data_IF_878472746623
#
_entry.id   IF_878472746623
#
_cell.length_a   1.000
_cell.length_b   1.000
_cell.length_c   1.000
_cell.angle_alpha   90.00
_cell.angle_beta   90.00
_cell.angle_gamma   90.00
#
_symmetry.space_group_name_H-M   'P 1'
#
loop_
_entity.id
_entity.type
_entity.pdbx_description
1 polymer ?
#
# COMPACT_ATOMS: atom_id res chain seq x y z
N UNK A 1 67.69 35.37 53.03
CA UNK A 1 67.54 34.15 52.34
C UNK A 1 66.22 33.76 52.30
N UNK A 2 65.41 33.93 51.42
CA UNK A 2 63.89 33.65 51.53
C UNK A 2 63.68 32.77 49.97
N UNK A 3 63.14 31.57 50.48
CA UNK A 3 63.10 30.06 49.42
C UNK A 3 61.58 30.99 48.70
N UNK A 4 61.56 31.33 47.18
CA UNK A 4 59.96 31.53 46.78
C UNK A 4 60.16 29.71 46.11
N UNK A 5 58.52 29.58 46.78
CA UNK A 5 58.18 28.28 46.24
C UNK A 5 56.89 29.00 45.17
N UNK A 6 57.39 28.30 43.84
CA UNK A 6 55.93 28.61 42.69
C UNK A 6 55.31 27.23 42.74
N UNK A 7 53.86 28.11 42.70
CA UNK A 7 52.76 27.11 43.03
C UNK A 7 52.10 26.89 41.21
N UNK A 8 52.62 25.54 40.41
CA UNK A 8 52.25 25.14 39.81
C UNK A 8 50.55 25.21 39.36
N UNK A 9 49.76 25.52 39.03
CA UNK A 9 48.26 25.41 38.90
C UNK A 9 48.27 25.11 37.70
N UNK A 10 47.59 23.88 37.45
CA UNK A 10 47.58 22.71 35.99
C UNK A 10 45.57 23.07 36.36
N UNK A 11 45.35 23.96 34.94
CA UNK A 11 44.19 23.69 34.54
C UNK A 11 43.70 22.62 33.83
N UNK A 12 43.23 21.48 35.09
CA UNK A 12 42.02 20.90 34.18
C UNK A 12 41.12 21.59 33.06
N UNK A 13 41.21 21.21 31.98
CA UNK A 13 39.96 21.97 31.08
C UNK A 13 39.00 20.93 30.99
N UNK A 14 38.20 20.16 31.54
CA UNK A 14 37.29 18.91 31.38
C UNK A 14 36.46 19.36 30.16
N UNK A 15 37.18 19.20 28.77
CA UNK A 15 35.50 18.51 27.67
C UNK A 15 34.64 18.43 28.27
N UNK A 16 33.30 18.93 28.40
CA UNK A 16 32.11 18.27 28.62
C UNK A 16 31.40 17.80 27.24
N UNK A 17 31.86 16.65 26.65
CA UNK A 17 31.26 16.26 25.63
C UNK A 17 29.51 16.42 26.07
N UNK A 18 29.22 17.41 25.86
CA UNK A 18 27.40 17.20 25.43
C UNK A 18 26.87 16.25 24.71
N UNK A 19 26.98 14.92 24.88
CA UNK A 19 26.07 14.44 23.64
C UNK A 19 24.52 14.90 23.70
N UNK A 20 24.39 15.68 23.14
CA UNK A 20 23.17 16.36 22.47
C UNK A 20 22.47 14.85 22.02
N UNK A 21 21.26 14.18 22.80
CA UNK A 21 20.33 12.84 23.01
C UNK A 21 19.35 14.14 21.64
N UNK A 22 19.85 13.66 20.60
CA UNK A 22 19.02 14.71 19.60
C UNK A 22 17.52 13.79 19.63
N UNK A 23 16.37 14.16 19.82
CA UNK A 23 15.08 13.68 20.08
C UNK A 23 14.56 12.87 18.91
N UNK A 24 14.31 11.96 19.21
CA UNK A 24 14.33 11.01 17.62
C UNK A 24 13.26 11.24 17.32
N UNK A 25 13.45 11.95 15.75
CA UNK A 25 12.75 12.52 14.84
C UNK A 25 11.04 11.17 15.01
N UNK A 26 10.10 12.17 15.35
CA UNK A 26 8.80 11.67 14.74
C UNK A 26 8.17 11.45 13.28
N UNK A 27 7.54 10.10 13.03
CA UNK A 27 7.03 10.21 11.78
C UNK A 27 5.64 9.18 11.77
N UNK A 28 4.64 10.19 11.10
CA UNK A 28 3.20 9.25 11.14
C UNK A 28 3.01 8.43 9.46
N UNK A 29 2.54 7.63 9.72
CA UNK A 29 2.41 6.35 8.82
C UNK A 29 1.47 6.24 8.55
N UNK A 30 0.53 6.10 7.21
CA UNK A 30 -0.98 6.22 7.45
C UNK A 30 -0.53 5.08 5.59
N UNK A 31 -2.14 3.73 5.66
CA UNK A 31 -2.36 2.89 4.92
C UNK A 31 -4.05 3.03 4.50
N UNK A 32 -3.90 2.88 2.99
CA UNK A 32 -5.48 2.88 2.48
C UNK A 32 -5.51 1.53 2.91
N UNK A 33 -7.10 1.59 3.64
CA UNK A 33 -7.46 0.56 4.33
C UNK A 33 -8.46 -1.06 3.34
N UNK A 34 -7.11 -1.54 2.61
CA UNK A 34 -7.33 -2.52 1.80
C UNK A 34 -8.33 -3.55 2.53
N UNK A 35 -7.90 -4.16 3.33
CA UNK A 35 -8.59 -5.60 4.61
C UNK A 35 -8.66 -4.94 5.48
N UNK A 36 -9.70 -5.72 5.96
CA UNK A 36 -10.90 -5.50 7.39
C UNK A 36 -9.33 -5.91 8.65
N UNK A 37 -8.93 -6.68 8.14
CA UNK A 37 -7.78 -7.28 9.34
C UNK A 37 -6.81 -6.11 9.25
N UNK A 38 -6.67 -4.72 8.70
CA UNK A 38 -5.45 -3.72 9.22
C UNK A 38 -4.48 -4.15 8.42
N UNK A 39 -4.35 -3.41 7.66
CA UNK A 39 -2.98 -3.23 6.66
C UNK A 39 -1.65 -2.89 7.59
N UNK A 40 -1.83 -2.46 8.78
CA UNK A 40 -1.02 -1.66 9.61
C UNK A 40 -0.32 -3.19 10.28
N UNK A 41 -0.96 -3.80 10.29
CA UNK A 41 -0.14 -5.30 11.04
C UNK A 41 0.65 -5.94 10.31
N UNK A 42 0.22 -5.72 8.61
CA UNK A 42 1.41 -6.40 7.83
C UNK A 42 2.67 -6.05 7.92
N UNK A 43 2.75 -4.79 8.22
CA UNK A 43 3.64 -3.46 8.11
C UNK A 43 4.99 -3.08 9.64
N UNK A 44 3.78 -4.10 10.51
CA UNK A 44 4.64 -3.77 12.17
C UNK A 44 6.06 -4.45 12.53
N UNK A 45 6.34 -5.48 11.31
CA UNK A 45 7.48 -6.20 11.62
C UNK A 45 9.02 -5.29 10.57
N UNK A 46 8.43 -4.64 9.63
CA UNK A 46 9.19 -3.98 8.35
C UNK A 46 9.68 -2.36 9.14
N UNK A 47 8.52 -1.62 10.08
CA UNK A 47 8.44 -0.20 10.79
C UNK A 47 9.33 -1.03 11.74
N UNK A 48 9.27 -1.63 12.72
CA UNK A 48 10.14 -1.79 13.77
C UNK A 48 11.17 -1.61 13.38
N UNK A 49 11.69 -2.58 12.36
CA UNK A 49 13.71 -2.42 11.54
C UNK A 49 13.86 -1.27 11.62
N UNK A 50 12.84 -0.51 10.60
CA UNK A 50 13.60 0.86 9.84
C UNK A 50 13.32 1.73 11.30
N UNK A 51 12.90 1.56 12.07
CA UNK A 51 12.95 2.50 13.75
C UNK A 51 14.42 1.86 14.15
N UNK A 52 14.18 1.08 13.86
CA UNK A 52 16.21 0.44 14.81
C UNK A 52 17.22 1.30 13.82
N UNK A 53 17.02 0.87 12.45
CA UNK A 53 18.14 1.24 11.74
C UNK A 53 18.38 2.86 11.64
N UNK A 54 17.03 3.86 11.38
CA UNK A 54 17.30 4.96 11.11
C UNK A 54 17.33 6.04 12.74
N UNK A 55 17.17 5.51 13.84
CA UNK A 55 16.82 6.11 15.19
C UNK A 55 15.60 7.05 15.24
N UNK A 56 14.65 6.96 14.07
CA UNK A 56 13.52 7.30 13.76
C UNK A 56 12.26 7.22 14.98
N UNK A 57 11.07 7.47 14.78
CA UNK A 57 9.88 6.97 15.38
C UNK A 57 8.85 6.94 14.79
N UNK A 58 8.64 6.22 13.72
CA UNK A 58 6.90 6.00 12.87
C UNK A 58 6.22 5.27 13.59
N UNK A 59 5.20 6.01 13.46
CA UNK A 59 3.68 5.61 14.09
C UNK A 59 2.47 5.52 13.59
N UNK A 60 1.38 4.43 13.59
CA UNK A 60 0.64 4.26 12.06
C UNK A 60 -0.11 5.16 12.44
N UNK A 61 -1.32 5.98 11.78
CA UNK A 61 -2.81 6.85 12.01
C UNK A 61 -3.54 5.66 11.21
N UNK A 62 -4.72 5.74 11.34
CA UNK A 62 -5.83 4.88 10.89
C UNK A 62 -6.55 6.25 10.24
N UNK A 63 -7.10 5.47 8.94
CA UNK A 63 -8.15 6.73 8.10
C UNK A 63 -9.12 5.70 7.68
N UNK A 64 -10.21 6.30 7.36
CA UNK A 64 -11.76 5.81 6.85
C UNK A 64 -11.43 5.07 5.49
N UNK A 65 -11.07 5.77 4.67
CA UNK A 65 -11.24 5.58 3.11
C UNK A 65 -9.56 5.84 2.31
N UNK A 66 -9.87 5.65 1.13
CA UNK A 66 -8.28 6.14 0.21
C UNK A 66 -8.24 7.13 0.11
N UNK A 67 -9.05 7.98 -0.11
CA UNK A 67 -8.74 9.46 0.33
C UNK A 67 -8.64 10.05 1.61
N UNK A 68 -9.18 9.77 2.43
CA UNK A 68 -8.36 9.92 4.31
C UNK A 68 -7.36 10.04 4.18
N UNK A 69 -6.63 8.57 3.65
CA UNK A 69 -5.33 8.38 3.22
C UNK A 69 -4.16 9.68 2.30
N UNK A 70 -4.89 10.10 0.91
CA UNK A 70 -4.39 11.59 0.72
C UNK A 70 -4.55 12.83 1.50
N UNK A 71 -5.45 13.01 1.66
CA UNK A 71 -5.76 14.15 2.61
C UNK A 71 -5.11 14.24 4.31
N UNK A 72 -4.28 12.55 5.15
CA UNK A 72 -3.62 12.96 5.94
C UNK A 72 -2.36 13.45 5.50
N UNK A 73 -1.46 12.85 4.35
CA UNK A 73 -0.61 13.44 3.63
C UNK A 73 -0.46 15.19 3.32
N UNK A 74 -1.99 15.55 2.42
CA UNK A 74 -1.58 16.67 1.87
C UNK A 74 -1.86 17.93 3.17
N UNK A 75 -2.35 17.26 4.50
CA UNK A 75 -2.35 18.46 5.55
C UNK A 75 -1.09 18.00 6.55
N UNK A 76 -0.09 17.24 5.85
CA UNK A 76 0.55 16.65 7.00
C UNK A 76 0.52 16.26 7.96
N UNK A 77 -0.35 15.68 8.18
CA UNK A 77 -0.81 14.64 9.50
C UNK A 77 -0.43 13.14 9.49
N UNK A 78 0.11 12.57 8.23
CA UNK A 78 1.50 11.16 7.79
C UNK A 78 2.39 12.09 6.66
N UNK A 79 3.50 11.72 6.92
CA UNK A 79 4.58 11.69 6.43
C UNK A 79 5.12 10.86 5.59
N UNK A 80 4.76 9.60 6.21
CA UNK A 80 4.91 8.27 5.53
C UNK A 80 3.90 7.33 4.69
N UNK A 81 3.32 7.08 3.53
CA UNK A 81 2.15 6.26 3.48
C UNK A 81 2.51 4.96 2.29
N UNK A 82 1.56 3.91 2.89
CA UNK A 82 1.48 2.87 1.66
C UNK A 82 0.31 3.13 0.95
N UNK A 83 -0.02 3.11 -0.57
CA UNK A 83 -0.46 3.38 -1.31
C UNK A 83 -1.11 2.04 -2.50
N UNK A 84 -2.18 2.35 -2.79
CA UNK A 84 -2.15 1.22 -4.19
C UNK A 84 -2.17 2.57 -5.21
N UNK A 85 -1.52 1.74 -6.50
CA UNK A 85 -1.23 2.89 -7.43
C UNK A 85 -1.64 3.94 -7.79
N UNK A 86 -3.46 4.14 -7.77
CA UNK A 86 -4.85 4.39 -8.29
C UNK A 86 -4.38 5.84 -7.26
N UNK A 87 -4.19 4.99 -6.27
CA UNK A 87 -4.75 6.71 -4.54
C UNK A 87 -2.84 7.05 -4.78
N UNK A 88 -1.83 6.41 -4.94
CA UNK A 88 -0.75 6.69 -5.29
C UNK A 88 -0.18 8.03 -5.88
N UNK A 89 -1.33 8.17 -7.30
CA UNK A 89 -1.08 9.03 -8.67
C UNK A 89 -2.01 10.32 -8.14
N UNK A 90 -2.74 9.74 -7.21
CA UNK A 90 -3.26 11.48 -6.46
C UNK A 90 -2.77 11.87 -5.46
N UNK A 91 -2.21 11.58 -5.09
CA UNK A 91 -1.15 11.78 -3.56
C UNK A 91 -0.01 12.33 -4.28
N UNK A 92 0.67 12.10 -5.29
CA UNK A 92 1.92 12.59 -5.76
C UNK A 92 0.97 13.51 -6.31
N UNK A 93 0.01 13.77 -6.73
CA UNK A 93 -0.59 15.27 -7.54
C UNK A 93 -0.89 16.18 -6.33
N UNK A 94 -1.60 16.01 -5.16
CA UNK A 94 -2.15 16.71 -4.52
C UNK A 94 -1.31 16.90 -2.92
N UNK A 95 -0.81 16.01 -2.95
CA UNK A 95 -0.06 15.96 -1.30
C UNK A 95 1.62 15.85 -1.37
N UNK A 96 1.64 15.90 -2.89
CA UNK A 96 3.74 15.89 -2.61
C UNK A 96 4.05 14.68 -2.52
N UNK A 97 3.47 13.57 -2.79
CA UNK A 97 4.20 12.03 -2.45
C UNK A 97 4.77 11.52 -3.61
N UNK A 98 5.95 10.97 -2.85
CA UNK A 98 7.28 10.61 -3.90
C UNK A 98 6.89 8.63 -3.59
N UNK A 99 6.78 8.16 -4.47
CA UNK A 99 6.91 6.66 -4.00
C UNK A 99 8.34 6.31 -4.40
N UNK A 100 8.61 5.30 -3.19
CA UNK A 100 10.42 5.13 -3.30
C UNK A 100 10.32 3.99 -2.89
N UNK A 101 9.56 2.93 -2.69
CA UNK A 101 9.53 1.05 -2.51
C UNK A 101 8.29 0.69 -2.75
N UNK A 102 8.38 -1.00 -2.84
CA UNK A 102 7.62 -1.75 -2.97
C UNK A 102 7.97 -3.44 -2.89
N UNK A 103 7.18 -4.25 -2.00
CA UNK A 103 7.46 -4.99 -1.15
C UNK A 103 7.36 -6.90 -2.36
N UNK A 104 8.43 -7.37 -2.70
CA UNK A 104 8.12 -8.48 -3.34
C UNK A 104 7.84 -9.59 -2.18
N UNK A 105 7.20 -10.84 -2.91
CA UNK A 105 6.62 -11.74 -1.93
C UNK A 105 7.78 -12.86 -2.43
N UNK A 106 8.05 -13.67 -1.25
CA UNK A 106 8.50 -15.31 -1.37
C UNK A 106 7.99 -15.44 -2.98
N UNK A 107 9.28 -15.77 -3.62
CA UNK A 107 8.74 -16.84 -4.76
C UNK A 107 8.50 -15.81 -6.14
N UNK A 108 7.82 -15.03 -5.74
CA UNK A 108 7.35 -13.57 -6.80
C UNK A 108 9.00 -13.64 -7.58
N UNK A 109 8.78 -12.89 -9.18
CA UNK A 109 10.33 -12.47 -9.56
C UNK A 109 9.99 -11.42 -9.75
N UNK A 110 8.86 -10.37 -9.37
CA UNK A 110 9.33 -8.62 -9.12
C UNK A 110 7.30 -8.58 -7.87
N UNK A 111 7.38 -7.13 -7.80
CA UNK A 111 6.56 -6.38 -6.87
C UNK A 111 5.21 -6.44 -7.48
N UNK A 112 5.12 -6.76 -8.97
CA UNK A 112 3.41 -6.67 -9.74
C UNK A 112 2.67 -7.78 -8.84
N UNK A 113 1.36 -7.40 -9.51
CA UNK A 113 -0.11 -8.39 -8.78
C UNK A 113 -0.38 -8.31 -9.86
N UNK A 114 -1.66 -8.65 -9.50
CA UNK A 114 -3.22 -8.73 -10.45
C UNK A 114 -4.25 -8.61 -9.92
N UNK A 115 -5.25 -8.07 -10.77
CA UNK A 115 -7.11 -8.15 -10.50
C UNK A 115 -7.40 -9.36 -10.91
N UNK A 116 -8.27 -10.17 -9.95
CA UNK A 116 -8.83 -11.17 -10.19
C UNK A 116 -10.89 -10.87 -9.80
N UNK A 117 -11.06 -11.20 -11.04
CA UNK A 117 -12.72 -11.49 -10.94
C UNK A 117 -13.09 -12.49 -10.59
N UNK A 118 -13.65 -12.32 -9.23
CA UNK A 118 -14.09 -13.58 -8.16
C UNK A 118 -15.58 -14.03 -8.59
N UNK A 119 -15.79 -14.98 -8.73
CA UNK A 119 -17.22 -15.88 -8.62
C UNK A 119 -17.12 -16.68 -7.51
N UNK A 120 -18.71 -17.50 -7.64
CA UNK A 120 -18.72 -18.66 -6.45
C UNK A 120 -18.33 -19.56 -7.61
N UNK A 121 -17.55 -21.07 -6.84
CA UNK A 121 -17.71 -22.21 -7.49
C UNK A 121 -18.63 -22.48 -8.29
N UNK A 122 -19.80 -22.46 -7.68
CA UNK A 122 -21.04 -22.97 -8.53
C UNK A 122 -22.09 -21.99 -9.51
N UNK A 123 -21.13 -21.03 -10.16
CA UNK A 123 -21.53 -20.00 -10.44
C UNK A 123 -21.83 -20.07 -12.02
N UNK A 124 -22.97 -20.14 -12.82
CA UNK A 124 -22.76 -20.33 -14.01
C UNK A 124 -22.23 -19.62 -14.78
N UNK A 125 -21.64 -18.56 -15.03
CA UNK A 125 -20.77 -17.75 -15.69
C UNK A 125 -19.66 -18.03 -15.90
N UNK A 126 -19.12 -18.65 -17.53
CA UNK A 126 -17.82 -19.40 -17.96
C UNK A 126 -16.84 -18.68 -18.11
N UNK A 127 -17.48 -16.86 -18.83
CA UNK A 127 -16.34 -16.18 -19.87
C UNK A 127 -16.60 -14.74 -19.06
N UNK A 128 -15.91 -13.93 -19.23
CA UNK A 128 -15.74 -12.53 -18.52
C UNK A 128 -17.05 -11.71 -19.05
N UNK A 129 -17.17 -12.08 -20.71
CA UNK A 129 -18.22 -11.31 -20.70
C UNK A 129 -19.79 -11.56 -19.77
N UNK A 130 -19.97 -12.42 -19.57
CA UNK A 130 -21.00 -13.26 -18.83
C UNK A 130 -21.28 -12.82 -17.38
N UNK A 131 -20.01 -11.33 -17.14
CA UNK A 131 -20.88 -10.55 -16.30
C UNK A 131 -21.91 -9.73 -16.41
N UNK A 132 -22.72 -9.15 -17.92
CA UNK A 132 -23.24 -8.38 -18.19
C UNK A 132 -24.57 -8.38 -17.63
N UNK A 133 -25.27 -7.67 -17.13
CA UNK A 133 -26.75 -7.97 -16.19
C UNK A 133 -26.50 -8.34 -15.24
N UNK A 134 -25.32 -8.92 -14.51
CA UNK A 134 -25.17 -9.21 -13.41
C UNK A 134 -24.59 -8.38 -12.25
N UNK A 135 -24.78 -8.77 -10.28
CA UNK A 135 -24.36 -7.95 -9.75
C UNK A 135 -22.95 -7.66 -9.53
N UNK A 136 -22.46 -6.23 -9.35
CA UNK A 136 -21.06 -6.39 -9.59
C UNK A 136 -20.32 -5.42 -7.97
N UNK A 137 -19.85 -6.63 -7.42
CA UNK A 137 -19.33 -6.18 -6.41
C UNK A 137 -17.50 -5.58 -6.99
N UNK A 138 -17.46 -4.13 -6.18
CA UNK A 138 -16.08 -3.33 -6.36
C UNK A 138 -15.55 -3.39 -4.82
N UNK A 139 -14.59 -3.01 -4.73
CA UNK A 139 -13.73 -2.54 -3.42
C UNK A 139 -14.34 -1.65 -2.92
N UNK A 140 -13.55 -0.54 -3.39
CA UNK A 140 -13.81 1.26 -2.69
C UNK A 140 -12.73 1.86 -3.49
N UNK A 141 -13.84 3.00 -3.56
CA UNK A 141 -13.77 4.36 -4.64
C UNK A 141 -12.31 4.26 -4.41
N UNK A 142 -11.04 4.78 -5.26
CA UNK A 142 -9.66 4.94 -4.95
C UNK A 142 -9.36 3.50 -5.00
N UNK A 143 -9.10 2.65 -5.07
CA UNK A 143 -8.73 1.25 -5.20
C UNK A 143 -8.14 1.03 -6.41
N UNK A 144 -6.82 0.92 -6.89
CA UNK A 144 -6.29 0.33 -8.14
C UNK A 144 -7.17 -1.32 -8.54
N UNK A 145 -6.95 -2.33 -8.13
CA UNK A 145 -6.96 -3.69 -8.65
C UNK A 145 -8.40 -3.83 -8.08
N UNK A 146 -9.07 -3.16 -7.02
CA UNK A 146 -10.81 -3.34 -7.03
C UNK A 146 -11.73 -1.75 -7.40
N UNK A 147 -11.14 -1.03 -8.45
CA UNK A 147 -11.58 -0.22 -8.93
C UNK A 147 -11.46 0.26 -10.40
N UNK A 148 -10.20 0.99 -10.23
CA UNK A 148 -9.56 1.37 -11.63
C UNK A 148 -9.31 0.14 -12.58
N UNK A 149 -9.07 -0.63 -12.23
CA UNK A 149 -8.77 -1.96 -13.36
C UNK A 149 -9.37 -2.59 -13.63
N UNK A 150 -10.92 -3.17 -12.80
CA UNK A 150 -11.61 -3.69 -13.02
C UNK A 150 -12.95 -2.66 -14.08
N UNK A 151 -12.86 -1.48 -13.90
CA UNK A 151 -13.12 -0.35 -14.99
C UNK A 151 -12.93 -1.07 -16.52
N UNK A 152 -11.17 -0.72 -16.58
CA UNK A 152 -10.64 -0.75 -17.06
C UNK A 152 -10.86 -2.45 -18.58
N UNK A 153 -11.03 -3.43 -17.37
CA UNK A 153 -11.01 -4.71 -17.91
C UNK A 153 -12.63 -4.71 -18.45
N UNK A 154 -13.70 -4.35 -18.06
CA UNK A 154 -15.19 -4.08 -18.49
C UNK A 154 -14.90 -3.16 -19.51
N UNK A 155 -14.16 -2.51 -19.49
CA UNK A 155 -14.27 -1.01 -21.00
C UNK A 155 -13.57 -2.03 -22.05
N UNK A 156 -12.65 -3.15 -22.31
CA UNK A 156 -12.41 -4.10 -22.99
C UNK A 156 -12.89 -4.67 -23.87
N UNK A 157 -14.04 -5.25 -22.80
CA UNK A 157 -15.50 -5.85 -23.39
C UNK A 157 -16.68 -4.90 -23.85
N UNK A 158 -16.60 -3.77 -23.70
CA UNK A 158 -17.19 -2.80 -23.95
C UNK A 158 -18.55 -2.60 -22.90
N UNK A 159 -18.28 -2.90 -21.67
CA UNK A 159 -19.05 -3.14 -20.43
C UNK A 159 -18.57 -1.16 -19.94
N UNK A 160 -19.70 -0.79 -18.87
CA UNK A 160 -19.11 0.59 -18.06
C UNK A 160 -20.17 0.26 -16.78
N UNK A 161 -19.22 0.56 -15.61
CA UNK A 161 -19.83 0.87 -14.22
C UNK A 161 -20.99 1.97 -13.92
N UNK A 162 -21.11 3.08 -14.69
CA UNK A 162 -21.50 3.76 -15.06
C UNK A 162 -23.09 3.34 -15.69
N UNK A 163 -22.52 2.52 -16.95
CA UNK A 163 -23.93 2.61 -17.67
C UNK A 163 -24.66 1.74 -17.18
N UNK A 164 -26.26 2.43 -16.62
CA UNK A 164 -27.02 1.16 -15.86
C UNK A 164 -27.37 0.03 -16.58
N UNK A 165 -27.58 -0.31 -18.15
CA UNK A 165 -27.96 -1.24 -18.89
C UNK A 165 -26.54 -2.75 -19.12
N UNK A 166 -25.35 -2.33 -18.38
CA UNK A 166 -24.60 -3.28 -18.49
C UNK A 166 -24.26 -4.06 -17.02
N UNK A 167 -24.87 -3.50 -16.08
CA UNK A 167 -25.12 -4.07 -14.98
C UNK A 167 -26.54 -4.25 -13.90
N UNK A 168 -26.91 -5.42 -13.42
CA UNK A 168 -28.18 -5.41 -12.61
C UNK A 168 -28.08 -3.96 -11.50
N UNK A 169 -26.63 -4.26 -10.53
CA UNK A 169 -26.37 -3.51 -9.85
C UNK A 169 -24.64 -3.21 -9.61
N UNK A 170 -24.05 -1.94 -9.38
CA UNK A 170 -23.13 -2.17 -8.81
C UNK A 170 -22.89 -1.57 -7.74
N UNK A 171 -22.16 -1.80 -6.36
CA UNK A 171 -22.25 -1.09 -5.69
C UNK A 171 -20.23 -1.38 -5.13
N UNK A 172 -19.71 -0.61 -4.20
CA UNK A 172 -18.63 -0.33 -3.57
C UNK A 172 -18.82 -1.27 -2.19
N UNK A 173 -17.89 -2.55 -1.74
CA UNK A 173 -17.92 -3.40 -0.89
C UNK A 173 -17.10 -2.76 0.28
N UNK A 174 -16.43 -1.54 -0.04
CA UNK A 174 -15.41 -0.93 1.39
C UNK A 174 -14.24 -1.87 1.41
N UNK A 175 -14.35 -2.62 1.15
CA UNK A 175 -12.95 -3.68 1.47
C UNK A 175 -12.75 -5.08 0.42
N UNK A 176 -11.19 -5.54 -0.24
CA UNK A 176 -11.01 -6.45 -1.11
C UNK A 176 -12.20 -8.00 0.12
N UNK A 177 -11.84 -8.07 0.89
CA UNK A 177 -12.22 -8.76 2.03
C UNK A 177 -13.94 -8.79 2.39
N UNK A 178 -14.45 -7.59 1.87
CA UNK A 178 -16.17 -7.59 2.13
C UNK A 178 -16.76 -7.62 0.60
N UNK A 179 -15.78 -7.05 -0.34
CA UNK A 179 -16.02 -7.53 -1.61
C UNK A 179 -16.16 -9.46 -2.12
N UNK A 180 -14.92 -10.38 -1.77
CA UNK A 180 -14.74 -11.68 -1.48
C UNK A 180 -16.61 -12.42 -0.66
N UNK A 181 -16.57 -11.92 0.68
CA UNK A 181 -17.59 -12.14 1.52
C UNK A 181 -19.01 -11.55 0.75
N UNK A 182 -19.46 -10.78 -0.55
CA UNK A 182 -20.66 -10.35 -1.25
C UNK A 182 -20.62 -11.16 -2.17
N UNK A 183 -19.48 -12.40 -2.59
CA UNK A 183 -19.70 -13.13 -3.24
C UNK A 183 -20.18 -14.38 -2.70
N UNK A 184 -19.71 -15.02 -2.01
CA UNK A 184 -20.11 -15.76 -0.84
C UNK A 184 -21.14 -15.90 -0.44
N UNK A 185 -21.83 -15.03 -0.19
CA UNK A 185 -22.82 -15.16 0.67
C UNK A 185 -24.12 -14.32 -0.42
N UNK A 186 -24.17 -14.49 -1.59
CA UNK A 186 -25.02 -14.02 -2.63
C UNK A 186 -25.30 -13.08 -3.26
N UNK A 187 -24.89 -12.18 -2.34
CA UNK A 187 -24.58 -10.47 -2.78
C UNK A 187 -24.63 -10.17 -3.76
N UNK A 188 -23.11 -10.53 -4.64
CA UNK A 188 -23.08 -10.09 -5.59
C UNK A 188 -22.59 -11.41 -6.34
N UNK A 189 -22.81 -11.30 -7.55
CA UNK A 189 -22.32 -12.61 -8.76
C UNK A 189 -21.09 -12.59 -8.87
N UNK A 190 -20.03 -10.96 -9.25
CA UNK A 190 -18.57 -10.94 -9.42
C UNK A 190 -18.45 -10.34 -8.49
N UNK A 191 -16.81 -9.80 -8.03
CA UNK A 191 -15.84 -9.16 -7.24
C UNK A 191 -14.97 -9.33 -8.32
N UNK A 192 -14.59 -7.76 -8.26
CA UNK A 192 -12.96 -7.30 -9.03
C UNK A 192 -12.19 -7.09 -7.45
N UNK A 193 -11.26 -7.95 -7.54
CA UNK A 193 -10.07 -7.73 -5.99
C UNK A 193 -8.93 -8.09 -6.40
N UNK A 194 -8.39 -7.92 -5.56
CA UNK A 194 -6.77 -8.01 -5.28
C UNK A 194 -6.54 -9.76 -5.55
N UNK A 195 -5.31 -10.18 -6.37
CA UNK A 195 -4.66 -11.33 -6.05
C UNK A 195 -4.15 -11.22 -4.66
N UNK A 196 -3.15 -10.28 -4.25
CA UNK A 196 -2.54 -10.45 -2.92
C UNK A 196 -3.28 -10.61 -1.93
N UNK A 197 -4.99 -10.10 -1.88
CA UNK A 197 -5.67 -10.48 -0.52
C UNK A 197 -6.20 -11.56 -0.73
N UNK A 198 -6.63 -12.20 -2.59
CA UNK A 198 -7.39 -13.42 -2.38
C UNK A 198 -6.88 -14.70 -1.58
N UNK A 199 -5.06 -14.57 -1.82
CA UNK A 199 -4.06 -15.31 -1.96
C UNK A 199 -4.01 -15.31 0.06
N UNK A 200 -3.64 -13.89 0.50
CA UNK A 200 -3.93 -14.27 1.58
C UNK A 200 -4.76 -14.64 2.62
N UNK A 201 -5.95 -14.54 2.17
CA UNK A 201 -7.42 -14.87 2.35
C UNK A 201 -7.67 -16.46 2.16
N UNK A 202 -6.94 -16.73 1.18
CA UNK A 202 -7.01 -18.31 1.21
C UNK A 202 -6.25 -19.24 1.77
N UNK A 203 -5.12 -18.33 2.50
CA UNK A 203 -3.79 -19.24 3.11
C UNK A 203 -4.21 -19.06 4.74
N UNK A 204 -5.13 -17.90 5.27
CA UNK A 204 -5.50 -18.07 6.63
C UNK A 204 -7.20 -18.47 6.26
N UNK A 205 -7.44 -18.66 5.46
CA UNK A 205 -8.63 -20.41 5.55
C UNK A 205 -9.82 -19.26 5.53
N UNK A 206 -10.08 -17.79 5.15
CA UNK A 206 -11.07 -17.16 5.41
C UNK A 206 -12.61 -17.72 4.44
N UNK A 207 -11.89 -18.74 3.26
CA UNK A 207 -12.22 -18.99 1.94
C UNK A 207 -11.24 -20.44 2.57
N UNK A 208 -12.54 -21.34 1.70
CA UNK A 208 -11.71 -22.54 1.13
C UNK A 208 -12.16 -22.69 -0.95
N UNK A 209 -10.73 -23.37 -0.93
CA UNK A 209 -10.39 -23.21 -3.02
C UNK A 209 -10.96 -23.26 -3.54
N UNK A 210 -12.26 -24.55 -2.86
CA UNK A 210 -13.41 -24.74 -3.60
C UNK A 210 -14.60 -23.80 -3.61
N UNK A 211 -14.71 -22.99 -2.64
CA UNK A 211 -15.67 -22.24 -3.12
C UNK A 211 -16.39 -21.08 -3.93
N UNK A 212 -15.21 -20.21 -4.68
CA UNK A 212 -14.69 -19.95 -5.53
C UNK A 212 -13.85 -20.32 -6.64
N UNK A 213 -14.13 -19.51 -7.59
CA UNK A 213 -13.01 -19.78 -8.81
C UNK A 213 -12.35 -18.54 -9.23
N UNK A 214 -11.70 -18.14 -9.97
CA UNK A 214 -11.23 -16.78 -10.74
C UNK A 214 -11.93 -17.00 -12.30
N UNK A 215 -12.80 -16.34 -12.32
CA UNK A 215 -13.17 -15.90 -13.72
C UNK A 215 -12.48 -15.60 -15.43
N UNK A 216 -11.79 -14.28 -14.29
CA UNK A 216 -11.10 -13.56 -15.24
C UNK A 216 -9.29 -13.05 -14.50
N UNK A 217 -8.54 -12.96 -15.15
CA UNK A 217 -7.67 -12.42 -14.44
C UNK A 217 -6.76 -10.99 -15.37
N UNK A 218 -6.75 -9.88 -14.66
CA UNK A 218 -6.01 -8.98 -15.46
C UNK A 218 -4.59 -9.45 -15.85
N UNK A 219 -4.12 -8.06 -16.76
CA UNK A 219 -2.42 -7.80 -17.07
C UNK A 219 -2.48 -7.62 -15.16
N UNK A 220 -0.51 -7.56 -15.62
CA UNK A 220 0.06 -6.98 -14.40
C UNK A 220 -0.29 -5.87 -14.18
N UNK A 221 -0.34 -5.41 -12.93
CA UNK A 221 -0.67 -4.19 -12.13
C UNK A 221 0.83 -3.79 -11.82
N UNK A 222 1.15 -2.49 -11.65
CA UNK A 222 2.28 -2.24 -11.29
C UNK A 222 1.74 -2.26 -9.49
N UNK A 223 3.13 -2.44 -8.51
CA UNK A 223 2.78 -2.69 -7.26
C UNK A 223 2.35 -1.66 -6.75
N UNK A 224 1.63 -1.63 -5.53
CA UNK A 224 1.59 -0.95 -4.21
C UNK A 224 2.37 -0.19 -3.75
N UNK A 225 3.51 0.85 -3.94
CA UNK A 225 3.72 1.51 -3.24
C UNK A 225 4.16 2.24 -1.82
N UNK A 226 5.29 2.03 -1.71
CA UNK A 226 5.48 2.79 0.30
C UNK A 226 5.93 4.32 -0.26
N UNK A 227 5.39 5.52 -0.08
CA UNK A 227 5.39 6.49 -0.50
C UNK A 227 5.57 7.45 0.87
N UNK A 228 6.87 8.66 0.51
CA UNK A 228 7.07 9.79 1.22
C UNK A 228 6.62 11.11 1.34
N UNK A 229 5.79 11.84 2.03
CA UNK A 229 5.93 13.42 1.35
C UNK A 229 7.09 13.65 1.02
N UNK A 230 7.54 14.97 0.20
CA UNK A 230 8.45 15.25 0.11
C UNK A 230 8.99 16.82 0.59
N UNK A 231 8.05 17.17 1.54
CA UNK A 231 8.40 17.94 2.99
C UNK A 231 9.48 16.90 3.95
N UNK A 232 9.71 15.75 3.75
CA UNK A 232 10.83 15.14 4.95
C UNK A 232 11.63 15.66 4.13
N UNK A 233 12.75 15.62 4.90
CA UNK A 233 14.22 16.53 4.79
C UNK A 233 14.95 14.93 4.05
N UNK A 234 15.58 15.75 2.87
CA UNK A 234 16.38 15.04 2.28
C UNK A 234 16.97 13.74 2.39
N UNK A 235 17.94 13.75 3.18
CA UNK A 235 18.44 13.32 4.43
C UNK A 235 17.89 12.07 4.95
N UNK A 236 16.71 12.39 5.45
CA UNK A 236 15.58 11.38 6.40
C UNK A 236 14.92 10.77 5.23
N UNK A 237 14.79 11.02 3.94
CA UNK A 237 13.94 10.47 2.58
C UNK A 237 14.74 9.11 2.42
N UNK A 238 16.09 9.59 2.57
CA UNK A 238 17.37 8.63 2.06
C UNK A 238 17.78 7.44 3.09
N UNK A 239 17.44 7.86 4.50
CA UNK A 239 17.76 7.12 5.01
C UNK A 239 16.56 5.58 5.43
N UNK A 240 14.96 6.77 5.44
CA UNK A 240 14.00 5.54 5.44
C UNK A 240 14.20 4.70 4.22
N UNK A 241 14.70 4.98 2.78
CA UNK A 241 14.44 4.12 1.82
C UNK A 241 15.66 3.07 1.86
N UNK A 242 16.56 3.53 2.38
CA UNK A 242 17.56 3.02 2.62
C UNK A 242 17.70 1.56 3.85
N UNK A 243 16.98 1.74 4.84
CA UNK A 243 16.20 1.51 5.60
C UNK A 243 15.91 0.20 5.18
N UNK A 244 14.28 0.80 4.31
CA UNK A 244 13.04 -0.10 3.85
C UNK A 244 13.62 -1.11 2.73
N UNK A 245 14.90 -0.61 2.00
CA UNK A 245 15.19 -1.82 1.15
C UNK A 245 16.24 -2.74 2.16
N UNK A 246 16.95 -2.69 3.27
CA UNK A 246 17.82 -3.51 3.29
C UNK A 246 17.51 -4.32 4.59
N UNK A 247 15.88 -3.65 5.16
CA UNK A 247 15.15 -4.49 6.01
C UNK A 247 15.13 -5.70 6.51
N UNK A 248 14.99 -6.40 5.16
CA UNK A 248 14.96 -7.94 4.77
C UNK A 248 16.62 -8.91 5.11
N UNK A 249 17.28 -7.55 5.55
CA UNK A 249 18.93 -8.46 6.23
C UNK A 249 18.88 -8.26 7.55
N UNK A 250 17.49 -7.64 8.41
CA UNK A 250 17.63 -7.38 9.61
C UNK A 250 16.97 -8.28 10.27
N UNK A 251 16.11 -9.07 9.39
CA UNK A 251 14.86 -10.09 10.38
C UNK A 251 13.64 -10.60 9.46
N UNK A 252 12.68 -10.66 9.57
CA UNK A 252 11.57 -11.23 8.81
C UNK A 252 11.14 -9.85 8.63
N UNK A 253 10.62 -9.52 7.58
CA UNK A 253 9.16 -8.36 6.84
C UNK A 253 7.83 -8.50 6.59
N UNK A 254 6.94 -7.91 6.83
CA UNK A 254 5.89 -8.18 6.01
C UNK A 254 5.01 -6.71 5.21
N UNK A 255 4.11 -6.94 4.60
CA UNK A 255 3.96 -6.16 3.92
C UNK A 255 2.55 -6.40 3.16
N UNK A 256 1.97 -5.87 2.42
CA UNK A 256 0.61 -5.88 1.57
C UNK A 256 0.27 -7.33 1.07
N UNK A 257 -0.25 -7.67 1.77
CA UNK A 257 -0.86 -9.17 1.53
C UNK A 257 -0.12 -10.41 2.04
N UNK A 258 0.68 -10.17 3.37
CA UNK A 258 1.42 -10.87 4.46
C UNK A 258 3.13 -10.53 3.83
N UNK A 259 3.81 -11.57 3.84
CA UNK A 259 5.10 -11.55 4.35
C UNK A 259 5.76 -10.97 3.09
N UNK A 260 6.91 -10.54 3.00
CA UNK A 260 7.92 -10.38 1.82
C UNK A 260 9.27 -10.51 1.81
N UNK A 261 9.52 -11.28 0.76
CA UNK A 261 10.87 -11.70 0.98
C UNK A 261 12.32 -10.24 0.79
N UNK A 262 11.91 -9.08 0.05
CA UNK A 262 12.73 -7.91 0.53
C UNK A 262 11.65 -7.11 -0.20
N UNK A 263 12.32 -6.06 0.00
CA UNK A 263 11.38 -4.43 -1.06
C UNK A 263 12.65 -3.62 -2.12
N UNK A 264 12.05 -3.82 -3.60
CA UNK A 264 12.77 -2.89 -4.54
C UNK A 264 12.44 -1.48 -4.52
N UNK A 265 13.37 -0.85 -5.13
CA UNK A 265 13.52 0.69 -5.32
C UNK A 265 12.17 0.71 -6.49
N UNK A 266 11.71 1.56 -6.51
CA UNK A 266 10.17 1.95 -7.30
C UNK A 266 10.30 3.60 -7.99
N UNK A 267 9.69 4.48 -8.11
CA UNK A 267 10.25 5.52 -8.67
C UNK A 267 8.42 6.09 -9.41
N UNK A 268 8.30 7.33 -9.22
CA UNK A 268 7.12 7.86 -10.01
C UNK A 268 6.63 7.35 -11.25
N UNK A 269 7.64 7.63 -12.05
CA UNK A 269 7.29 7.06 -13.67
C UNK A 269 7.06 5.77 -13.74
N UNK A 270 7.01 4.84 -13.22
CA UNK A 270 6.58 3.55 -12.82
C UNK A 270 5.04 2.92 -12.74
N UNK A 271 4.27 4.26 -12.33
CA UNK A 271 2.90 4.46 -12.53
C UNK A 271 2.19 5.25 -13.28
N UNK A 272 2.83 5.69 -14.78
CA UNK A 272 2.53 6.54 -15.30
C UNK A 272 1.34 5.59 -16.69
N UNK A 273 1.60 4.44 -16.46
CA UNK A 273 0.65 3.50 -17.31
C UNK A 273 -0.66 3.26 -16.32
N UNK A 274 -0.17 3.37 -15.56
CA UNK A 274 -2.07 4.00 -14.48
C UNK A 274 -2.30 5.44 -14.73
N UNK A 275 -1.85 6.11 -15.10
CA UNK A 275 -2.06 7.86 -15.22
C UNK A 275 -3.05 7.71 -16.32
N UNK A 276 -1.91 6.67 -17.80
CA UNK A 276 -2.64 7.14 -18.82
C UNK A 276 -4.06 6.32 -19.19
N UNK A 277 -4.22 5.46 -18.03
CA UNK A 277 -5.24 4.41 -17.98
C UNK A 277 -6.65 5.73 -17.23
N UNK A 278 -6.20 6.02 -16.20
CA UNK A 278 -7.22 6.94 -15.39
C UNK A 278 -7.74 8.22 -16.55
N UNK A 279 -6.58 8.60 -17.47
CA UNK A 279 -7.03 9.66 -18.41
C UNK A 279 -7.78 8.96 -19.66
N UNK A 280 -7.61 7.65 -19.93
CA UNK A 280 -8.76 7.27 -21.02
C UNK A 280 -10.02 6.96 -20.55
N UNK A 281 -10.32 6.56 -19.49
CA UNK A 281 -11.49 6.40 -18.60
C UNK A 281 -12.59 7.82 -18.81
N UNK A 282 -11.43 9.31 -18.12
CA UNK A 282 -12.10 10.30 -18.23
C UNK A 282 -12.77 10.99 -19.27
N UNK A 283 -11.97 10.55 -20.36
CA UNK A 283 -12.21 11.00 -21.96
C UNK A 283 -13.42 10.39 -22.50
N UNK A 284 -14.35 9.30 -21.63
CA UNK A 284 -15.81 8.47 -22.17
C UNK A 284 -16.58 9.16 -21.24
#
# INVERSE_FOLDING_TARGET
>A
MKKLIGALSALFLSLIISGANADAKNYNMVFVPASEKGDENDYTSLVKIVNKLTGFKIKFIKVTDYNAAVEAMRADRAQIAWYGGKTYIKAAELANAEAFAAGVRPGEKDAGYFTYFVVRADSELKKFSDVKGKVLALNSIGSTSGDLIPQVELARIKLSTTNKNDFKKVFYAGSHDACLLAVLNKQADVCGMSSRNFEARLADNTFKKNDVRILHKSDRVPPPPLAYSKKIPKEDRKKIKKAVLEAHKHGEIGGYGGQMSHYISVKDSDYDVLRNVVKLLNKK
#
